data_IF_810610242836
#
_entry.id   IF_810610242836
#
_cell.length_a   1.000
_cell.length_b   1.000
_cell.length_c   1.000
_cell.angle_alpha   90.00
_cell.angle_beta   90.00
_cell.angle_gamma   90.00
#
_symmetry.space_group_name_H-M   'P 1'
#
loop_
_entity.id
_entity.type
_entity.pdbx_description
1 polymer ?
#
# COMPACT_ATOMS: atom_id res chain seq x y z
N UNK A 1 -0.76 10.75 8.01
CA UNK A 1 0.76 10.62 7.71
C UNK A 1 0.71 8.83 8.14
N UNK A 2 -0.15 8.42 9.32
CA UNK A 2 0.26 6.91 10.08
C UNK A 2 -1.00 5.90 9.32
N UNK A 3 -2.01 6.72 8.59
CA UNK A 3 -3.23 6.05 8.09
C UNK A 3 -2.80 5.09 7.32
N UNK A 4 -2.06 5.29 6.32
CA UNK A 4 -1.68 4.20 5.20
C UNK A 4 -0.87 3.57 5.50
N UNK A 5 0.61 3.47 6.05
CA UNK A 5 1.40 2.27 6.75
C UNK A 5 0.02 1.37 7.67
N UNK A 6 -0.34 1.84 8.37
CA UNK A 6 -1.27 1.10 9.08
C UNK A 6 -2.18 0.25 8.68
N UNK A 7 -3.04 0.67 7.78
CA UNK A 7 -3.53 -0.44 6.57
C UNK A 7 -2.86 -1.09 5.93
N UNK A 8 -1.74 -0.85 5.50
CA UNK A 8 -0.99 -2.02 4.75
C UNK A 8 -0.07 -3.02 5.53
N UNK A 9 -0.03 -2.78 7.50
CA UNK A 9 0.14 -3.51 8.31
C UNK A 9 -1.49 -4.62 8.32
N UNK A 10 -2.47 -3.92 8.94
CA UNK A 10 -3.84 -4.42 8.79
C UNK A 10 -4.14 -5.32 7.66
N UNK A 11 -3.66 -4.92 6.61
CA UNK A 11 -3.99 -6.10 5.55
C UNK A 11 -2.61 -7.01 5.67
N UNK A 12 -1.87 -6.89 5.94
CA UNK A 12 -0.75 -8.25 6.05
C UNK A 12 -1.07 -9.10 7.24
N UNK A 13 -1.73 -8.65 8.70
CA UNK A 13 -1.97 -9.27 9.27
C UNK A 13 -2.99 -10.27 8.96
N UNK A 14 -3.81 -9.81 8.28
CA UNK A 14 -5.44 -10.52 8.01
C UNK A 14 -4.50 -11.53 6.96
N UNK A 15 -3.77 -11.54 5.76
CA UNK A 15 -2.95 -12.48 4.80
C UNK A 15 -2.16 -13.30 5.64
N UNK A 16 -1.54 -12.38 6.46
CA UNK A 16 -0.76 -13.53 7.61
C UNK A 16 -1.01 -14.87 7.99
N UNK A 17 -2.39 -14.85 8.23
CA UNK A 17 -2.91 -16.40 8.31
C UNK A 17 -3.08 -17.27 7.47
N UNK A 18 -3.14 -16.63 5.87
CA UNK A 18 -3.38 -17.46 4.85
C UNK A 18 -1.53 -17.30 4.53
N UNK A 19 -0.76 -17.40 4.96
CA UNK A 19 0.50 -17.41 4.68
C UNK A 19 1.46 -16.46 3.71
N UNK A 20 0.86 -15.43 3.94
CA UNK A 20 2.04 -13.86 3.66
C UNK A 20 3.06 -13.79 4.12
N UNK A 21 4.05 -14.00 3.45
CA UNK A 21 5.65 -13.67 3.91
C UNK A 21 5.98 -12.52 4.33
N UNK A 22 6.39 -11.99 5.28
CA UNK A 22 7.29 -11.12 5.92
C UNK A 22 8.42 -10.11 4.90
N UNK A 23 8.35 -10.76 4.00
CA UNK A 23 8.88 -10.08 2.51
C UNK A 23 7.63 -8.85 2.05
N UNK A 24 6.25 -9.45 1.97
CA UNK A 24 5.26 -8.75 1.48
C UNK A 24 5.18 -7.83 2.52
N UNK A 25 5.13 -7.81 3.79
CA UNK A 25 4.82 -6.58 4.64
C UNK A 25 6.12 -5.62 4.42
N UNK A 26 7.39 -5.78 4.47
CA UNK A 26 8.30 -5.00 3.60
C UNK A 26 8.34 -3.92 2.56
N UNK A 27 7.62 -5.18 1.53
CA UNK A 27 7.18 -4.24 0.45
C UNK A 27 6.66 -3.18 0.71
N UNK A 28 5.36 -3.29 1.45
CA UNK A 28 3.86 -2.45 1.03
C UNK A 28 4.24 -1.50 2.51
N UNK A 29 4.95 -1.74 3.92
CA UNK A 29 5.91 -0.70 4.35
C UNK A 29 6.67 0.07 3.25
N UNK A 30 8.02 -0.69 2.70
CA UNK A 30 8.88 0.55 2.26
C UNK A 30 8.42 1.08 0.98
N UNK A 31 7.08 0.76 0.33
CA UNK A 31 6.39 1.41 -0.53
C UNK A 31 5.73 2.88 0.12
N UNK A 32 5.03 2.02 1.32
CA UNK A 32 4.37 3.66 2.28
C UNK A 32 5.85 4.75 2.72
N UNK A 33 6.49 4.04 2.83
CA UNK A 33 7.50 5.38 3.15
C UNK A 33 8.36 6.31 2.24
N UNK A 34 8.56 5.47 1.21
CA UNK A 34 8.65 6.06 -0.06
C UNK A 34 7.78 7.30 -0.51
N UNK A 35 5.99 6.84 -1.05
CA UNK A 35 5.52 7.74 -1.03
C UNK A 35 5.56 8.75 0.12
N UNK A 36 5.62 8.70 1.22
CA UNK A 36 5.69 9.77 2.09
C UNK A 36 6.71 10.49 2.34
N UNK A 37 7.59 9.62 2.21
CA UNK A 37 8.92 10.76 1.94
C UNK A 37 8.76 11.70 0.76
N UNK A 38 8.82 10.92 -0.66
CA UNK A 38 8.40 11.69 -1.50
C UNK A 38 7.61 12.69 -1.68
N UNK A 39 6.28 12.36 -0.98
CA UNK A 39 5.57 13.76 -0.84
C UNK A 39 5.82 14.39 0.18
N UNK A 40 6.30 14.01 1.06
CA UNK A 40 6.87 15.59 2.62
C UNK A 40 8.34 16.72 1.62
N UNK A 41 8.95 15.34 0.51
CA UNK A 41 9.80 16.32 -0.12
C UNK A 41 9.75 17.52 -1.13
N UNK A 42 8.27 16.96 -1.96
CA UNK A 42 7.69 17.76 -2.79
C UNK A 42 6.87 18.40 -2.31
N UNK A 43 6.49 18.52 -1.05
CA UNK A 43 5.74 19.71 -0.20
C UNK A 43 6.91 20.88 0.62
N UNK A 44 8.19 20.04 0.88
CA UNK A 44 8.36 21.40 1.76
C UNK A 44 9.72 21.36 1.66
N UNK A 45 10.53 20.46 0.78
CA UNK A 45 11.75 20.40 0.65
C UNK A 45 12.20 21.49 -0.75
N UNK A 46 11.17 20.88 -1.33
CA UNK A 46 11.51 21.86 -3.36
C UNK A 46 10.35 22.06 -3.74
N UNK A 47 9.78 23.14 -3.45
CA UNK A 47 8.24 23.35 -3.88
C UNK A 47 8.15 24.05 -5.31
N UNK A 48 9.65 24.27 -6.22
CA UNK A 48 9.24 24.44 -7.86
C UNK A 48 9.57 23.11 -8.49
N UNK A 49 10.14 21.86 -7.77
CA UNK A 49 9.90 20.69 -8.37
C UNK A 49 8.71 19.83 -7.51
N UNK A 50 7.69 20.52 -7.32
CA UNK A 50 6.83 20.19 -6.41
C UNK A 50 5.91 18.92 -7.11
N UNK A 51 5.51 19.32 -8.64
CA UNK A 51 5.08 18.11 -9.62
C UNK A 51 5.37 17.70 -9.82
N UNK A 52 7.33 17.23 -9.78
CA UNK A 52 7.65 16.07 -10.16
C UNK A 52 8.12 15.08 -9.09
N UNK A 53 8.04 15.93 -7.71
CA UNK A 53 7.90 14.87 -6.61
C UNK A 53 6.39 14.23 -6.07
N UNK A 54 5.54 14.99 -6.36
CA UNK A 54 4.41 14.41 -6.29
C UNK A 54 3.43 13.03 -7.32
N UNK A 55 4.63 13.67 -8.82
CA UNK A 55 4.17 12.37 -9.97
C UNK A 55 4.90 11.19 -9.37
N UNK A 56 6.28 11.41 -8.70
CA UNK A 56 6.54 10.11 -8.03
C UNK A 56 5.88 9.81 -7.09
N UNK A 57 5.83 10.57 -6.13
CA UNK A 57 4.11 9.46 -4.95
C UNK A 57 3.06 9.38 -5.18
N UNK A 58 2.96 10.05 -6.21
CA UNK A 58 1.55 8.99 -7.24
C UNK A 58 1.89 7.93 -7.61
N UNK A 59 3.16 7.71 -8.38
CA UNK A 59 3.60 6.29 -8.53
C UNK A 59 3.81 5.36 -7.94
N UNK A 60 4.31 5.79 -6.37
CA UNK A 60 4.36 4.94 -5.89
C UNK A 60 3.04 4.66 -4.65
N UNK A 61 2.02 5.58 -4.47
CA UNK A 61 0.76 4.87 -4.67
C UNK A 61 -0.01 3.68 -5.19
N UNK A 62 0.13 4.45 -6.80
CA UNK A 62 -0.35 3.23 -7.55
C UNK A 62 0.29 1.84 -7.77
N UNK A 63 1.32 1.52 -7.62
CA UNK A 63 2.52 0.38 -6.94
C UNK A 63 1.57 0.01 -6.05
N UNK A 64 1.25 0.39 -4.71
CA UNK A 64 0.66 -0.05 -3.61
C UNK A 64 -0.65 -0.11 -4.07
N UNK A 65 -1.56 0.65 -4.61
CA UNK A 65 -2.58 -0.03 -5.40
C UNK A 65 -3.15 -1.40 -6.19
N UNK A 66 -1.67 -1.15 -7.06
CA UNK A 66 -1.81 -2.38 -7.64
C UNK A 66 -1.38 -4.23 -7.25
N UNK A 67 -0.79 -3.69 -5.74
CA UNK A 67 -0.15 -4.98 -5.25
C UNK A 67 -1.06 -5.24 -4.26
N UNK A 68 -1.97 -4.47 -4.26
CA UNK A 68 -3.15 -5.01 -2.90
C UNK A 68 -4.66 -5.48 -3.86
N UNK A 69 -4.91 -5.15 -5.36
CA UNK A 69 -5.95 -5.55 -6.23
C UNK A 69 -5.18 -6.82 -7.17
N UNK A 70 -4.27 -6.70 -7.41
CA UNK A 70 -3.85 -7.44 -8.27
C UNK A 70 -2.33 -8.25 -7.83
N UNK A 71 -1.44 -8.07 -6.76
CA UNK A 71 -0.19 -8.76 -6.71
C UNK A 71 -0.47 -9.60 -5.58
N UNK A 72 0.73 -9.68 -4.66
CA UNK A 72 0.62 -10.44 -3.90
C UNK A 72 -0.54 -10.77 -2.37
N UNK A 73 -0.96 -9.50 -2.30
CA UNK A 73 -1.75 -9.52 -1.11
C UNK A 73 -3.34 -9.92 -1.93
N UNK A 74 -3.83 -9.81 -3.17
CA UNK A 74 -5.08 -9.55 -3.80
C UNK A 74 -5.04 -12.02 -4.01
N UNK A 75 -4.11 -12.47 -3.92
CA UNK A 75 -3.59 -13.70 -4.46
C UNK A 75 -3.58 -14.13 -3.30
N UNK A 76 -2.87 -13.85 -2.14
CA UNK A 76 -2.93 -14.54 -1.12
C UNK A 76 -4.68 -14.18 -0.29
N UNK A 77 -5.27 -13.26 -0.67
CA UNK A 77 -6.61 -13.23 0.33
C UNK A 77 -7.03 -13.97 -0.34
N UNK A 78 -6.94 -14.53 -2.07
CA UNK A 78 -8.27 -15.76 -2.34
C UNK A 78 -7.37 -17.03 -1.78
N UNK A 79 -6.55 -17.15 -1.49
CA UNK A 79 -5.99 -18.28 -0.85
C UNK A 79 -6.52 -18.78 0.71
N UNK A 80 -6.84 -17.23 1.53
CA UNK A 80 -7.15 -17.11 3.05
C UNK A 80 -8.62 -17.35 2.83
N UNK A 81 -9.48 -17.64 1.96
CA UNK A 81 -10.68 -17.88 1.88
C UNK A 81 -11.69 -16.58 1.52
N UNK A 82 -12.98 -17.04 1.30
CA UNK A 82 -14.29 -15.94 1.21
C UNK A 82 -14.12 -14.89 1.33
N UNK A 83 -14.17 -14.58 2.80
CA UNK A 83 -14.20 -13.59 3.95
C UNK A 83 -13.54 -12.62 4.43
N UNK A 84 -12.19 -13.32 3.99
CA UNK A 84 -10.86 -12.57 3.76
C UNK A 84 -10.78 -12.22 2.26
N UNK A 85 -10.90 -12.40 1.39
CA UNK A 85 -10.70 -12.12 -0.28
C UNK A 85 -11.84 -10.60 -0.31
N UNK A 86 -12.96 -10.97 0.79
CA UNK A 86 -13.69 -9.82 0.40
C UNK A 86 -13.61 -9.01 1.32
N UNK A 87 -13.07 -8.61 2.25
CA UNK A 87 -12.52 -7.45 3.62
C UNK A 87 -11.78 -7.14 2.55
N UNK A 88 -10.26 -7.57 2.08
CA UNK A 88 -9.22 -6.83 1.19
C UNK A 88 -9.67 -6.25 0.28
N UNK A 89 -10.88 -7.08 -0.54
CA UNK A 89 -11.24 -5.89 -1.68
C UNK A 89 -11.97 -4.64 -1.04
N UNK A 90 -12.64 -4.83 -0.41
CA UNK A 90 -13.44 -3.65 0.40
C UNK A 90 -12.17 -2.58 1.12
N UNK A 91 -11.13 -2.69 1.64
CA UNK A 91 -10.02 -2.05 2.13
C UNK A 91 -9.04 -1.86 1.13
N UNK A 92 -9.23 -2.49 -0.43
CA UNK A 92 -8.47 -1.97 -1.16
C UNK A 92 -9.15 -1.16 -1.86
N UNK A 93 -10.15 -0.76 -1.52
CA UNK A 93 -11.59 0.52 -2.13
C UNK A 93 -11.10 1.09 -1.35
N UNK A 94 -11.06 1.34 0.12
CA UNK A 94 -10.45 2.32 0.66
C UNK A 94 -9.40 3.21 0.31
N UNK A 95 -8.23 1.99 -0.15
CA UNK A 95 -7.29 2.64 -0.61
C UNK A 95 -7.36 3.58 -1.90
N UNK A 96 -7.78 3.31 -2.70
CA UNK A 96 -8.56 4.06 -4.02
C UNK A 96 -9.23 5.33 -4.08
N UNK A 97 -10.31 5.20 -2.82
CA UNK A 97 -11.36 5.85 -2.60
C UNK A 97 -10.40 7.25 -1.21
#
# INVERSE_FOLDING_TARGET
ILTVPLMCVEFYLITKKAGAKIALLWKLIFASLVMLVTGYVGEVLDRDGSVLWGVISGIAYFYIVYLVWFGEVSKLAQTAGAQVAKATKVLGWFVLV
#
